data_IF_209358034529
#
_entry.id   IF_209358034529
#
_cell.length_a   1.000
_cell.length_b   1.000
_cell.length_c   1.000
_cell.angle_alpha   90.00
_cell.angle_beta   90.00
_cell.angle_gamma   90.00
#
_symmetry.space_group_name_H-M   'P 1'
#
loop_
_entity.id
_entity.type
_entity.pdbx_description
1 polymer ?
#
# COMPACT_ATOMS: atom_id res chain seq x y z
N UNK A 1 1.35 -0.29 -6.63
CA UNK A 1 0.71 0.80 -7.06
C UNK A 1 1.69 2.13 -6.68
N UNK A 2 1.94 2.32 -7.90
CA UNK A 2 2.40 4.28 -7.75
C UNK A 2 1.78 5.19 -7.58
N UNK A 3 2.59 5.74 -6.59
CA UNK A 3 1.87 7.30 -6.07
C UNK A 3 3.51 7.81 -6.09
N UNK A 4 3.06 9.13 -6.81
CA UNK A 4 3.86 10.24 -7.29
C UNK A 4 5.33 9.60 -8.05
N UNK A 5 5.08 8.19 -8.62
CA UNK A 5 6.12 7.83 -9.50
C UNK A 5 6.86 6.57 -9.20
N UNK A 6 6.76 6.91 -7.27
CA UNK A 6 7.37 5.63 -6.59
C UNK A 6 6.70 4.77 -5.93
N UNK A 7 7.06 3.57 -5.76
CA UNK A 7 6.36 2.27 -5.20
C UNK A 7 5.51 2.92 -4.02
N UNK A 8 4.49 2.76 -3.65
CA UNK A 8 3.53 3.28 -2.79
C UNK A 8 3.90 1.93 -1.48
N UNK A 9 4.28 0.26 -1.96
CA UNK A 9 4.27 -0.37 -1.34
C UNK A 9 5.07 -1.03 -2.15
N UNK A 10 6.60 -1.69 -1.36
CA UNK A 10 7.38 -2.61 -1.78
C UNK A 10 7.33 -3.77 -2.31
N UNK A 11 7.68 -4.45 -3.29
CA UNK A 11 7.70 -6.10 -3.61
C UNK A 11 7.87 -6.99 -2.28
N UNK A 12 8.73 -6.78 -1.11
CA UNK A 12 8.55 -7.83 0.11
C UNK A 12 7.36 -7.09 1.28
N UNK A 13 6.29 -5.96 1.27
CA UNK A 13 5.38 -5.90 2.17
C UNK A 13 4.45 -6.65 1.34
N UNK A 14 4.23 -6.67 -0.23
CA UNK A 14 3.38 -7.55 -1.49
C UNK A 14 3.36 -9.34 -0.98
N UNK A 15 5.38 -9.30 -0.81
CA UNK A 15 5.10 -10.76 -0.46
C UNK A 15 4.80 -11.22 0.84
N UNK A 16 5.64 -10.64 1.64
CA UNK A 16 5.26 -11.03 2.91
C UNK A 16 3.77 -11.01 3.18
N UNK A 17 2.56 -10.22 3.06
CA UNK A 17 1.01 -10.22 2.90
C UNK A 17 0.54 -11.27 2.52
N UNK A 18 1.57 -11.72 1.44
CA UNK A 18 0.30 -13.29 0.70
C UNK A 18 0.78 -14.25 1.26
N UNK A 19 1.92 -14.59 1.77
CA UNK A 19 2.57 -15.60 2.76
C UNK A 19 1.99 -15.37 4.18
N UNK A 20 1.59 -14.87 4.64
CA UNK A 20 0.69 -14.36 5.76
C UNK A 20 -0.23 -14.79 5.53
N UNK A 21 -1.20 -14.38 4.37
CA UNK A 21 -2.61 -14.73 3.65
C UNK A 21 -2.67 -16.25 3.89
N UNK A 22 -1.60 -16.55 2.76
CA UNK A 22 -1.70 -18.40 2.55
C UNK A 22 -1.81 -18.97 3.86
N UNK A 23 -0.44 -18.90 4.63
CA UNK A 23 -0.21 -19.48 6.30
C UNK A 23 -1.97 -19.18 6.72
N UNK A 24 -2.36 -18.32 7.17
CA UNK A 24 -3.14 -18.19 8.13
C UNK A 24 -4.85 -19.29 7.41
N UNK A 25 -4.68 -18.62 6.05
CA UNK A 25 -6.08 -19.55 5.23
C UNK A 25 -5.40 -20.97 5.44
N UNK A 26 -4.12 -21.62 5.31
CA UNK A 26 -3.90 -22.80 5.43
C UNK A 26 -3.82 -23.46 6.88
N UNK A 27 -3.95 -22.54 7.85
CA UNK A 27 -3.93 -22.70 9.43
C UNK A 27 -5.82 -22.94 9.79
N UNK A 28 -6.65 -22.30 9.23
CA UNK A 28 -8.03 -22.27 9.33
C UNK A 28 -8.47 -23.50 8.90
N UNK A 29 -8.09 -23.36 7.58
CA UNK A 29 -8.77 -24.64 7.01
C UNK A 29 -8.21 -26.74 7.73
N UNK A 30 -6.88 -25.96 8.37
CA UNK A 30 -6.19 -27.20 8.65
C UNK A 30 -7.19 -27.35 10.53
N UNK A 31 -7.45 -26.23 11.14
CA UNK A 31 -8.05 -26.09 12.61
C UNK A 31 -9.70 -26.19 12.63
N UNK A 32 -10.65 -26.28 11.33
CA UNK A 32 -11.72 -26.81 10.85
C UNK A 32 -11.68 -28.45 10.57
N UNK A 33 -10.46 -29.27 10.34
CA UNK A 33 -10.89 -30.74 10.04
C UNK A 33 -10.97 -30.36 8.28
N UNK A 34 -11.06 -29.57 7.59
CA UNK A 34 -11.07 -29.62 6.03
C UNK A 34 -9.88 -30.09 5.91
N UNK A 35 -8.78 -30.20 6.01
CA UNK A 35 -7.27 -30.62 5.91
C UNK A 35 -7.06 -31.84 6.47
N UNK A 36 -7.26 -33.14 5.78
CA UNK A 36 -6.84 -34.25 6.43
C UNK A 36 -5.28 -34.24 6.40
N UNK A 37 -4.33 -34.05 6.59
CA UNK A 37 -2.52 -34.64 6.06
C UNK A 37 -2.67 -36.43 6.44
N UNK A 38 -2.39 -36.58 6.14
CA UNK A 38 -2.39 -38.70 6.16
C UNK A 38 -1.28 -38.79 6.50
N UNK A 39 -0.23 -38.00 5.59
CA UNK A 39 1.38 -38.16 5.57
C UNK A 39 1.86 -36.56 4.77
N UNK A 40 2.08 -36.41 5.95
CA UNK A 40 3.04 -34.87 5.30
C UNK A 40 4.33 -34.98 5.59
N UNK A 41 5.03 -34.70 4.00
CA UNK A 41 7.08 -34.74 4.11
C UNK A 41 6.91 -33.26 3.12
N UNK A 42 7.60 -32.39 3.91
CA UNK A 42 8.43 -31.12 3.40
C UNK A 42 9.36 -31.42 3.25
N UNK A 43 10.54 -31.36 2.19
CA UNK A 43 11.42 -31.72 2.19
C UNK A 43 12.28 -32.63 2.79
N UNK A 44 11.79 -33.73 2.75
CA UNK A 44 12.17 -35.01 3.85
C UNK A 44 12.07 -35.11 4.98
N UNK A 45 11.24 -34.29 5.64
CA UNK A 45 10.95 -34.30 7.13
C UNK A 45 9.70 -34.83 7.05
N UNK A 46 9.44 -35.89 7.57
CA UNK A 46 8.51 -36.15 7.87
C UNK A 46 7.53 -36.10 9.66
N UNK A 47 6.26 -35.40 9.14
CA UNK A 47 5.98 -34.55 10.55
C UNK A 47 4.79 -35.87 10.87
N UNK A 48 5.29 -36.43 12.20
CA UNK A 48 3.95 -37.22 13.10
C UNK A 48 2.52 -36.35 12.78
N UNK A 49 1.56 -37.21 13.12
CA UNK A 49 0.16 -36.35 12.70
C UNK A 49 -0.01 -35.57 14.03
N UNK A 50 -0.68 -34.19 13.69
CA UNK A 50 -0.40 -33.54 14.90
C UNK A 50 0.49 -32.55 15.35
N UNK A 51 1.76 -32.45 14.56
CA UNK A 51 2.59 -31.72 14.67
C UNK A 51 2.45 -30.21 13.78
N UNK A 52 1.81 -30.65 12.89
CA UNK A 52 2.02 -30.05 11.72
C UNK A 52 1.59 -28.29 11.91
N UNK A 53 0.08 -28.49 12.24
CA UNK A 53 -0.77 -27.14 12.94
C UNK A 53 -0.19 -26.39 14.00
N UNK A 54 1.06 -26.84 15.42
CA UNK A 54 1.40 -26.25 16.16
C UNK A 54 2.54 -25.22 15.33
N UNK A 55 3.43 -25.96 14.42
CA UNK A 55 4.32 -25.73 13.14
C UNK A 55 3.89 -24.38 12.60
N UNK A 56 2.54 -24.55 12.13
CA UNK A 56 1.82 -23.75 11.21
C UNK A 56 1.14 -22.49 11.58
N UNK A 57 1.07 -22.63 12.91
CA UNK A 57 0.91 -21.30 14.00
C UNK A 57 1.90 -20.91 13.76
N UNK A 58 3.66 -21.55 14.43
CA UNK A 58 4.03 -20.59 14.74
C UNK A 58 4.83 -19.90 13.07
N UNK A 59 4.49 -20.51 12.30
CA UNK A 59 5.24 -19.80 10.80
C UNK A 59 4.47 -18.91 10.39
N UNK A 60 2.75 -18.69 11.14
CA UNK A 60 2.21 -17.61 11.35
C UNK A 60 2.47 -16.30 11.46
N UNK A 61 2.92 -16.47 13.14
CA UNK A 61 3.15 -15.31 14.20
C UNK A 61 4.59 -14.77 13.17
N UNK A 62 5.78 -15.77 12.84
CA UNK A 62 6.82 -15.33 12.30
C UNK A 62 6.52 -14.72 10.85
N UNK A 63 4.98 -14.86 9.93
CA UNK A 63 5.03 -14.18 8.60
C UNK A 63 4.66 -12.96 9.14
N UNK A 64 3.63 -12.88 10.26
CA UNK A 64 2.57 -11.50 10.42
C UNK A 64 4.04 -10.74 11.23
N UNK A 65 4.80 -11.00 11.82
CA UNK A 65 5.49 -10.15 12.47
C UNK A 65 6.78 -9.22 11.34
N UNK A 66 7.19 -10.71 10.27
CA UNK A 66 7.65 -10.00 9.33
C UNK A 66 7.32 -8.87 8.50
N UNK A 67 5.51 -9.52 7.85
CA UNK A 67 4.45 -8.78 7.24
C UNK A 67 4.35 -7.08 8.07
N UNK A 68 4.73 -6.81 9.59
CA UNK A 68 4.43 -6.18 9.80
C UNK A 68 5.37 -4.95 9.83
N UNK A 69 6.85 -5.16 10.11
CA UNK A 69 7.95 -5.03 9.53
C UNK A 69 8.20 -4.12 8.37
N UNK A 70 8.10 -5.07 7.43
CA UNK A 70 8.10 -4.10 5.75
C UNK A 70 6.96 -3.53 5.72
N UNK A 71 5.77 -3.08 6.07
CA UNK A 71 4.83 -2.48 6.21
C UNK A 71 5.05 -1.64 6.87
N UNK A 72 5.60 -1.30 8.14
CA UNK A 72 6.02 -0.43 8.76
C UNK A 72 6.68 0.88 7.76
N UNK A 73 7.99 0.05 7.54
CA UNK A 73 8.80 0.57 6.67
C UNK A 73 8.39 0.87 5.29
N UNK A 74 7.55 0.89 4.45
CA UNK A 74 6.87 1.37 3.41
C UNK A 74 5.81 2.03 4.39
N UNK A 75 5.15 2.85 5.55
CA UNK A 75 4.60 3.57 5.78
C UNK A 75 5.56 4.72 6.31
N UNK A 76 6.29 4.35 6.87
CA UNK A 76 6.95 5.37 6.80
C UNK A 76 8.08 6.26 5.47
N UNK A 77 8.06 5.36 4.82
CA UNK A 77 8.31 6.02 3.24
C UNK A 77 7.31 7.29 3.09
N UNK A 78 5.91 6.29 2.93
CA UNK A 78 4.61 6.72 2.69
C UNK A 78 4.05 8.00 3.29
N UNK A 79 4.58 8.40 4.40
CA UNK A 79 4.47 8.85 5.77
C UNK A 79 5.02 10.60 5.13
N UNK A 80 6.35 10.23 4.98
CA UNK A 80 7.28 10.76 3.75
C UNK A 80 7.05 11.65 2.85
N UNK A 81 5.91 11.60 2.35
CA UNK A 81 5.22 12.09 0.64
C UNK A 81 4.23 13.56 0.58
N UNK A 82 3.76 13.64 2.18
CA UNK A 82 3.53 15.25 2.32
C UNK A 82 2.10 14.99 1.89
N UNK A 83 1.46 14.15 2.07
CA UNK A 83 -0.08 13.85 0.71
C UNK A 83 -0.78 14.83 1.18
N UNK A 84 -0.76 14.81 3.09
CA UNK A 84 -2.21 16.31 3.22
C UNK A 84 -1.95 17.73 3.14
N UNK A 85 -0.25 18.21 2.64
CA UNK A 85 -0.42 19.11 2.04
C UNK A 85 -0.21 20.38 2.90
N UNK A 86 0.70 19.47 4.43
CA UNK A 86 0.72 20.49 5.31
C UNK A 86 1.99 21.29 5.03
N UNK A 87 2.43 21.42 4.19
CA UNK A 87 3.81 22.56 3.67
C UNK A 87 3.31 22.96 2.47
N UNK A 88 2.83 24.47 1.98
CA UNK A 88 2.98 24.57 0.72
C UNK A 88 4.15 25.01 0.09
N UNK A 89 4.82 24.10 0.44
CA UNK A 89 6.27 24.00 -0.24
C UNK A 89 6.74 22.31 -0.50
N UNK A 90 6.81 21.35 0.84
CA UNK A 90 7.57 20.23 0.47
C UNK A 90 6.97 19.49 -0.35
N UNK A 91 6.04 19.34 -1.18
CA UNK A 91 5.67 18.47 -2.57
C UNK A 91 7.15 18.92 -3.37
N UNK A 92 7.81 20.03 -3.61
CA UNK A 92 8.33 20.36 -4.54
C UNK A 92 9.71 19.62 -4.77
N UNK A 93 10.16 19.23 -3.63
CA UNK A 93 11.91 18.43 -3.84
C UNK A 93 11.72 17.09 -4.49
N UNK A 94 10.63 15.96 -4.44
CA UNK A 94 10.47 14.59 -5.07
C UNK A 94 9.49 15.01 -6.11
N UNK A 95 8.90 15.58 -6.76
CA UNK A 95 8.33 15.99 -8.09
C UNK A 95 8.91 15.81 -9.31
N UNK A 96 10.25 14.49 -9.35
CA UNK A 96 11.32 14.69 -10.38
C UNK A 96 10.05 13.71 -11.43
N UNK A 97 9.33 13.26 -11.88
CA UNK A 97 9.02 12.11 -12.47
C UNK A 97 7.52 11.92 -12.93
N UNK A 98 6.81 13.07 -12.61
CA UNK A 98 5.24 12.66 -13.00
C UNK A 98 5.14 13.72 -14.39
N UNK A 99 5.36 12.57 -15.66
CA UNK A 99 5.56 13.68 -16.72
C UNK A 99 4.00 14.68 -17.07
N UNK A 100 2.94 14.05 -16.14
CA UNK A 100 1.82 15.39 -16.56
C UNK A 100 2.25 16.91 -15.51
N UNK A 101 2.49 16.59 -14.67
CA UNK A 101 2.81 17.92 -13.85
C UNK A 101 4.00 18.58 -14.60
N UNK A 102 4.82 17.70 -14.86
CA UNK A 102 6.52 18.03 -15.50
C UNK A 102 5.60 19.11 -16.94
N UNK A 103 4.70 18.17 -17.89
CA UNK A 103 3.82 19.42 -18.53
C UNK A 103 3.07 20.70 -18.21
N UNK A 104 2.27 19.82 -17.00
CA UNK A 104 1.50 20.90 -16.97
C UNK A 104 2.08 22.55 -15.77
N UNK A 105 3.36 22.24 -15.39
CA UNK A 105 3.70 23.08 -14.98
C UNK A 105 5.36 24.18 -15.99
N UNK A 106 5.59 23.28 -17.36
CA UNK A 106 6.20 23.84 -18.16
C UNK A 106 5.00 24.83 -19.02
N UNK A 107 3.89 24.07 -19.56
CA UNK A 107 3.03 24.82 -20.52
C UNK A 107 2.24 25.71 -19.42
N UNK A 108 2.54 25.76 -17.99
CA UNK A 108 1.88 27.35 -17.36
C UNK A 108 3.34 28.26 -17.39
N UNK A 109 4.58 27.88 -17.16
CA UNK A 109 5.58 28.34 -17.87
C UNK A 109 5.67 29.63 -18.80
N UNK A 110 5.47 28.16 -19.82
CA UNK A 110 5.18 28.71 -21.18
C UNK A 110 4.42 29.85 -21.73
N UNK A 111 3.09 29.83 -21.10
CA UNK A 111 2.23 30.38 -21.57
C UNK A 111 2.47 31.84 -20.56
N UNK A 112 3.08 32.29 -19.61
CA UNK A 112 3.49 33.17 -18.58
C UNK A 112 4.44 33.76 -19.59
N UNK A 113 5.61 33.25 -20.30
CA UNK A 113 6.53 34.21 -21.07
C UNK A 113 5.65 34.33 -22.42
N UNK A 114 4.95 33.55 -23.09
CA UNK A 114 4.28 33.93 -24.18
C UNK A 114 3.57 35.18 -23.40
N UNK A 115 2.83 35.16 -22.74
CA UNK A 115 1.99 35.99 -22.17
C UNK A 115 2.28 38.11 -21.53
N UNK A 116 3.92 37.82 -21.73
CA UNK A 116 4.17 39.04 -20.81
C UNK A 116 3.97 40.27 -21.19
N UNK A 117 3.00 40.65 -22.24
CA UNK A 117 2.81 42.00 -22.42
C UNK A 117 1.14 42.35 -22.17
N UNK A 118 -0.14 41.31 -21.78
CA UNK A 118 -1.31 41.31 -21.87
C UNK A 118 -2.05 41.35 -20.35
N UNK A 119 -2.56 42.21 -19.50
CA UNK A 119 -2.46 41.96 -18.64
C UNK A 119 -4.52 41.52 -18.32
N UNK A 120 -4.92 41.78 -19.38
CA UNK A 120 -6.11 41.07 -20.12
C UNK A 120 -6.32 39.50 -20.24
N UNK A 121 -4.85 39.39 -20.84
CA UNK A 121 -4.95 38.05 -21.38
C UNK A 121 -4.43 37.27 -20.08
N UNK A 122 -3.87 37.47 -19.29
CA UNK A 122 -3.67 36.93 -18.22
C UNK A 122 -4.57 36.43 -17.16
N UNK A 123 -6.13 37.62 -17.00
CA UNK A 123 -7.02 37.15 -16.23
C UNK A 123 -7.93 36.33 -16.86
N UNK A 124 -8.27 36.27 -18.15
CA UNK A 124 -8.89 34.84 -18.71
C UNK A 124 -7.99 33.90 -19.06
N UNK A 125 -7.15 33.72 -19.13
CA UNK A 125 -5.66 32.31 -18.53
C UNK A 125 -6.25 32.08 -17.02
N UNK A 126 -6.06 32.33 -16.43
CA UNK A 126 -6.18 32.05 -15.04
C UNK A 126 -7.40 31.60 -14.89
N UNK A 127 -8.65 32.39 -14.69
CA UNK A 127 -10.33 31.80 -15.26
C UNK A 127 -10.33 30.54 -15.68
N UNK A 128 -9.54 30.54 -16.87
CA UNK A 128 -9.60 28.89 -17.39
C UNK A 128 -8.50 27.68 -16.53
N UNK A 129 -7.78 28.19 -16.75
CA UNK A 129 -6.75 26.99 -15.54
C UNK A 129 -7.23 26.87 -14.06
N UNK A 130 -7.93 28.05 -13.51
CA UNK A 130 -8.30 27.96 -12.15
C UNK A 130 -8.90 26.70 -11.64
N UNK A 131 -10.27 26.13 -12.52
CA UNK A 131 -11.11 25.70 -12.62
C UNK A 131 -10.37 23.94 -12.96
N UNK A 132 -9.24 24.21 -13.78
CA UNK A 132 -8.43 22.62 -14.02
C UNK A 132 -7.91 21.97 -12.84
N UNK A 133 -6.88 23.72 -12.02
CA UNK A 133 -6.40 22.92 -10.97
C UNK A 133 -7.20 22.89 -9.74
N UNK A 134 -8.26 23.36 -9.74
CA UNK A 134 -9.54 22.70 -8.18
C UNK A 134 -9.38 21.21 -9.04
N UNK A 135 -9.99 20.64 -10.05
CA UNK A 135 -10.41 19.37 -10.30
C UNK A 135 -9.35 18.47 -9.97
N UNK A 136 -7.97 18.91 -10.57
CA UNK A 136 -6.76 18.33 -10.02
C UNK A 136 -6.47 18.31 -8.64
N UNK A 137 -6.75 19.47 -7.84
CA UNK A 137 -6.84 18.79 -6.14
C UNK A 137 -7.08 18.23 -5.87
N UNK A 138 -8.46 18.00 -6.32
CA UNK A 138 -9.73 17.35 -5.95
C UNK A 138 -9.63 15.83 -6.29
N UNK A 139 -8.91 15.78 -7.54
CA UNK A 139 -8.62 14.42 -7.76
C UNK A 139 -7.12 14.08 -7.45
N UNK A 140 -6.30 14.39 -6.62
CA UNK A 140 -5.34 14.90 -5.83
C UNK A 140 -5.43 14.16 -4.52
N UNK A 141 -6.70 14.51 -4.09
CA UNK A 141 -7.14 14.53 -2.84
C UNK A 141 -8.32 12.86 -2.65
N UNK A 142 -8.62 12.53 -3.28
CA UNK A 142 -9.14 11.41 -3.92
C UNK A 142 -8.63 9.92 -4.14
N UNK A 143 -7.37 10.64 -4.51
CA UNK A 143 -6.14 9.41 -4.48
C UNK A 143 -5.87 9.05 -3.16
N UNK A 144 -5.28 10.26 -2.84
CA UNK A 144 -4.73 10.17 -1.33
C UNK A 144 -5.65 9.31 -0.40
N UNK A 145 -6.86 9.71 -0.41
CA UNK A 145 -7.82 9.08 0.53
C UNK A 145 -7.94 7.29 0.16
N UNK A 146 -7.91 7.18 -1.04
CA UNK A 146 -7.77 5.48 -1.58
C UNK A 146 -6.27 4.86 -1.48
N UNK A 147 -5.08 6.28 -1.78
CA UNK A 147 -4.04 5.59 -1.38
C UNK A 147 -3.73 5.18 0.40
N UNK A 148 -4.50 5.62 1.05
CA UNK A 148 -4.45 5.72 2.62
C UNK A 148 -5.39 4.18 3.00
N UNK A 149 -6.80 4.40 2.23
CA UNK A 149 -6.89 2.32 2.14
C UNK A 149 -6.53 1.53 2.00
N UNK A 150 -5.93 1.73 0.90
CA UNK A 150 -4.86 0.27 -0.23
C UNK A 150 -4.10 0.33 0.74
N UNK A 151 -3.32 1.18 1.79
CA UNK A 151 -1.86 0.81 2.68
C UNK A 151 -2.35 0.34 3.93
N UNK A 152 -3.61 0.90 4.68
CA UNK A 152 -3.58 0.49 5.70
C UNK A 152 -4.80 -0.68 5.60
N UNK A 153 -5.89 -0.57 5.02
CA UNK A 153 -6.28 -1.68 4.88
C UNK A 153 -6.44 -2.64 4.15
N UNK A 154 -5.56 -2.61 3.08
CA UNK A 154 -5.43 -3.91 2.32
C UNK A 154 -4.28 -4.60 2.35
N UNK A 155 -3.07 -3.49 2.68
CA UNK A 155 -1.61 -4.42 2.77
C UNK A 155 -1.10 -4.22 4.65
N UNK A 156 -1.99 -3.98 5.27
CA UNK A 156 -2.31 -4.23 6.76
C UNK A 156 -3.03 -4.68 7.38
N UNK A 157 -4.25 -4.31 7.27
CA UNK A 157 -5.89 -4.99 8.17
C UNK A 157 -5.68 -6.19 7.47
N UNK A 158 -5.97 -6.62 6.41
CA UNK A 158 -6.15 -7.93 5.73
C UNK A 158 -5.16 -8.74 5.91
N UNK A 159 -4.15 -8.78 5.92
CA UNK A 159 -2.94 -9.91 6.05
C UNK A 159 -2.93 -10.42 7.55
N UNK A 160 -3.23 -8.72 8.48
CA UNK A 160 -2.87 -8.98 10.05
C UNK A 160 -4.09 -9.74 10.71
N UNK A 161 -5.67 -9.44 10.24
CA UNK A 161 -7.08 -10.13 10.57
C UNK A 161 -6.61 -11.54 10.52
N UNK A 162 -6.39 -11.84 9.04
CA UNK A 162 -6.11 -12.91 8.62
C UNK A 162 -5.39 -14.03 10.09
N UNK A 163 -4.01 -13.72 9.67
CA UNK A 163 -3.54 -14.19 10.96
C UNK A 163 -3.64 -13.85 12.54
N UNK A 164 -4.58 -13.36 12.97
CA UNK A 164 -5.33 -13.04 14.42
C UNK A 164 -6.45 -14.23 14.40
N UNK A 165 -7.32 -13.91 13.14
CA UNK A 165 -8.47 -15.07 13.19
C UNK A 165 -8.24 -17.01 13.18
N UNK A 166 -6.93 -16.93 12.71
CA UNK A 166 -6.19 -18.53 12.08
C UNK A 166 -5.41 -18.50 13.51
N UNK A 167 -4.54 -18.02 14.26
CA UNK A 167 -4.55 -17.72 15.29
C UNK A 167 -5.57 -17.99 16.20
N UNK A 168 -6.90 -17.47 16.59
CA UNK A 168 -8.26 -17.38 17.66
C UNK A 168 -9.11 -19.04 16.79
N UNK A 169 -8.70 -19.45 16.00
CA UNK A 169 -9.21 -20.35 15.28
C UNK A 169 -8.76 -22.06 15.95
N UNK A 170 -7.04 -21.58 15.78
CA UNK A 170 -5.97 -22.87 16.38
C UNK A 170 -6.53 -23.01 18.05
N UNK A 171 -6.49 -21.91 18.79
CA UNK A 171 -6.29 -22.01 19.83
C UNK A 171 -8.24 -22.44 20.62
N UNK A 172 -8.94 -22.18 19.52
CA UNK A 172 -10.51 -22.57 19.99
C UNK A 172 -11.10 -23.87 19.70
N UNK A 173 -9.84 -24.29 18.67
CA UNK A 173 -9.98 -26.26 18.33
C UNK A 173 -9.13 -27.28 18.64
N UNK A 174 -7.72 -26.76 19.24
CA UNK A 174 -6.50 -27.42 19.35
C UNK A 174 -6.91 -27.48 21.27
#
# INVERSE_FOLDING_TARGET
MNFLGEQAISGATRATGRTTLVFSGTLVFGALGWIQLAETSIIGLKFEQGKFLPVLAVLVVISAIAHFVQWYSDLASYRGWNIHGQSKWAGRASAAHNKRFHGLVEDLISAVEELGQDEYAIEDMVSQILPELKLFNTSLRNYGRFAELYVYGWHFAVPILAALIALGMYFHNG
#
